data_IF_400492054958
#
_entry.id   IF_400492054958
#
_cell.length_a   1.000
_cell.length_b   1.000
_cell.length_c   1.000
_cell.angle_alpha   90.00
_cell.angle_beta   90.00
_cell.angle_gamma   90.00
#
_symmetry.space_group_name_H-M   'P 1'
#
loop_
_entity.id
_entity.type
_entity.pdbx_description
1 polymer ?
#
# COMPACT_ATOMS: atom_id res chain seq x y z
N UNK A 1 -19.31 14.63 33.85
CA UNK A 1 -19.30 14.35 32.77
C UNK A 1 -18.54 15.40 31.66
N UNK A 2 -16.99 15.60 31.99
CA UNK A 2 -16.75 16.65 30.96
C UNK A 2 -16.41 15.89 29.61
N UNK A 3 -16.89 16.06 28.17
CA UNK A 3 -16.69 15.43 27.18
C UNK A 3 -15.35 15.64 26.45
N UNK A 4 -14.51 15.21 26.32
CA UNK A 4 -13.44 15.54 25.16
C UNK A 4 -13.13 16.52 24.41
N UNK A 5 -12.04 17.04 24.42
CA UNK A 5 -12.07 18.56 23.38
C UNK A 5 -11.71 17.59 21.85
N UNK A 6 -12.48 17.67 21.20
CA UNK A 6 -12.52 17.32 19.75
C UNK A 6 -11.95 18.70 19.29
N UNK A 7 -10.33 17.85 19.09
CA UNK A 7 -9.85 18.74 18.27
C UNK A 7 -10.27 18.75 16.71
N UNK A 8 -9.91 20.33 15.92
CA UNK A 8 -10.88 20.33 14.76
C UNK A 8 -9.40 20.59 14.01
N UNK A 9 -9.67 20.16 12.08
CA UNK A 9 -8.71 20.71 11.50
C UNK A 9 -8.19 22.10 11.13
N UNK A 10 -6.83 22.23 11.30
CA UNK A 10 -6.51 23.54 11.13
C UNK A 10 -6.49 23.90 9.47
N UNK A 11 -6.97 23.21 8.61
CA UNK A 11 -7.44 23.36 6.96
C UNK A 11 -8.72 23.87 7.01
N UNK A 12 -9.65 23.03 7.63
CA UNK A 12 -11.25 22.86 6.90
C UNK A 12 -11.94 23.38 8.52
N UNK A 13 -11.43 23.34 9.46
CA UNK A 13 -12.43 23.76 10.82
C UNK A 13 -13.19 23.13 10.95
N UNK A 14 -13.50 21.47 10.60
CA UNK A 14 -14.00 20.82 11.14
C UNK A 14 -13.46 19.58 11.98
N UNK A 15 -14.02 18.81 12.47
CA UNK A 15 -13.98 18.30 13.67
C UNK A 15 -13.39 17.05 13.34
N UNK A 16 -12.05 16.40 14.12
CA UNK A 16 -11.52 15.75 13.50
C UNK A 16 -11.87 13.84 14.11
N UNK A 17 -11.31 13.38 13.17
CA UNK A 17 -12.02 11.85 13.36
C UNK A 17 -10.88 11.37 14.63
N UNK A 18 -11.24 10.64 15.29
CA UNK A 18 -10.51 10.54 16.58
C UNK A 18 -9.11 9.81 16.76
N UNK A 19 -8.85 8.92 15.29
CA UNK A 19 -7.55 8.25 14.80
C UNK A 19 -6.75 8.50 13.80
N UNK A 20 -7.26 9.08 12.89
CA UNK A 20 -6.72 9.29 11.45
C UNK A 20 -6.48 11.34 11.16
N UNK A 21 -5.40 11.51 11.67
CA UNK A 21 -5.04 12.86 11.69
C UNK A 21 -3.32 12.65 11.70
N UNK A 22 -3.08 13.64 11.12
CA UNK A 22 -1.52 14.25 11.15
C UNK A 22 -1.19 15.71 12.36
N UNK A 23 0.19 15.56 12.72
CA UNK A 23 0.08 16.89 13.82
C UNK A 23 1.11 17.40 13.09
N UNK A 24 1.58 18.55 12.91
CA UNK A 24 2.84 19.36 11.99
C UNK A 24 3.51 19.58 13.35
N UNK A 25 5.04 19.09 13.31
CA UNK A 25 6.03 19.11 13.58
C UNK A 25 6.17 20.82 14.28
N UNK A 26 6.07 21.54 13.18
CA UNK A 26 6.77 22.56 13.34
C UNK A 26 5.37 23.99 13.88
N UNK A 27 4.12 24.02 13.35
CA UNK A 27 3.36 24.91 13.93
C UNK A 27 2.08 24.27 14.88
N UNK A 28 2.05 22.58 14.91
CA UNK A 28 1.76 22.15 16.15
C UNK A 28 -0.13 22.12 15.96
N UNK A 29 -0.53 22.04 14.41
CA UNK A 29 -1.44 22.41 13.58
C UNK A 29 -1.89 20.90 13.38
N UNK A 30 -3.15 20.85 13.91
CA UNK A 30 -3.62 18.93 13.30
C UNK A 30 -4.42 19.09 12.24
N UNK A 31 -4.26 18.56 11.17
CA UNK A 31 -5.15 18.06 9.85
C UNK A 31 -5.38 16.74 9.97
N UNK A 32 -6.74 16.96 9.28
CA UNK A 32 -7.43 15.53 8.86
C UNK A 32 -6.96 14.99 7.60
N UNK A 33 -6.36 13.77 7.69
CA UNK A 33 -5.73 13.19 6.34
C UNK A 33 -6.33 13.20 4.96
N UNK A 34 -8.03 13.40 5.10
CA UNK A 34 -8.55 13.96 3.78
C UNK A 34 -8.16 15.46 2.84
N UNK A 35 -8.18 16.62 4.31
CA UNK A 35 -7.69 17.84 3.72
C UNK A 35 -6.10 17.66 3.37
N UNK A 36 -5.23 16.88 3.47
CA UNK A 36 -3.90 16.39 2.87
C UNK A 36 -3.62 15.56 1.61
N UNK A 37 -5.26 15.10 0.92
CA UNK A 37 -5.08 14.16 -0.04
C UNK A 37 -4.40 12.92 0.14
N UNK A 38 -4.19 12.18 1.55
CA UNK A 38 -3.79 11.22 1.83
C UNK A 38 -4.62 10.22 1.98
N UNK A 39 -4.48 9.04 1.72
CA UNK A 39 -5.64 7.62 1.33
C UNK A 39 -5.08 7.07 2.61
N UNK A 40 -6.05 6.77 3.48
CA UNK A 40 -5.93 5.74 4.35
C UNK A 40 -5.12 4.95 4.83
N UNK A 41 -5.07 4.07 3.20
CA UNK A 41 -3.81 3.25 2.87
C UNK A 41 -2.47 3.29 3.41
N UNK A 42 -2.58 4.98 2.57
CA UNK A 42 -1.20 5.30 2.83
C UNK A 42 -0.77 6.01 4.51
N UNK A 43 -1.74 6.30 5.22
CA UNK A 43 -1.57 7.13 6.47
C UNK A 43 -1.38 5.84 7.24
N UNK A 44 -1.73 4.68 7.28
CA UNK A 44 -1.55 3.56 7.81
C UNK A 44 0.32 2.77 7.33
N UNK A 45 0.29 2.40 6.12
CA UNK A 45 1.01 2.22 5.65
C UNK A 45 2.97 3.12 5.92
N UNK A 46 2.62 4.48 5.53
CA UNK A 46 3.78 5.03 5.41
C UNK A 46 3.47 5.85 7.16
N UNK A 47 2.70 6.89 7.66
CA UNK A 47 2.67 7.22 8.66
C UNK A 47 2.42 6.72 10.27
N UNK A 48 1.49 5.56 10.12
CA UNK A 48 0.88 4.95 11.19
C UNK A 48 2.43 3.94 11.97
N UNK A 49 2.39 3.13 11.05
CA UNK A 49 3.54 2.03 11.05
C UNK A 49 5.05 2.84 11.38
N UNK A 50 5.49 3.63 11.32
CA UNK A 50 6.48 4.65 11.09
C UNK A 50 6.60 5.59 11.94
N UNK A 51 6.72 5.39 13.36
CA UNK A 51 6.79 6.69 14.42
C UNK A 51 7.27 8.14 14.22
N UNK A 52 8.82 8.00 14.08
CA UNK A 52 9.73 8.85 13.28
C UNK A 52 9.29 9.70 12.19
N UNK A 53 8.65 9.33 11.59
CA UNK A 53 8.42 10.10 9.75
C UNK A 53 6.61 10.60 10.84
N UNK A 54 5.99 10.17 11.55
CA UNK A 54 4.83 10.73 12.13
C UNK A 54 5.32 12.33 12.88
N UNK A 55 6.15 11.62 13.33
CA UNK A 55 6.06 12.97 14.75
C UNK A 55 7.45 14.32 13.94
N UNK A 56 7.97 13.58 12.80
CA UNK A 56 8.78 14.64 12.04
C UNK A 56 8.05 15.21 10.69
N UNK A 57 6.61 14.99 11.00
CA UNK A 57 5.36 15.59 10.09
C UNK A 57 5.41 17.07 9.74
N UNK A 58 5.56 17.78 8.68
CA UNK A 58 5.48 19.19 8.28
C UNK A 58 4.50 19.78 7.51
N UNK A 59 3.36 20.45 7.82
CA UNK A 59 2.21 20.95 7.12
C UNK A 59 2.88 21.76 6.04
N UNK A 60 2.40 21.85 4.82
CA UNK A 60 2.53 22.74 3.40
C UNK A 60 2.76 23.62 3.29
N UNK A 61 2.22 24.82 4.99
CA UNK A 61 2.82 25.87 4.60
C UNK A 61 3.92 26.17 5.79
N UNK A 62 3.95 25.31 6.52
CA UNK A 62 5.55 24.94 7.15
C UNK A 62 6.96 24.62 5.95
N UNK A 63 6.15 23.81 5.43
CA UNK A 63 7.52 23.52 3.84
C UNK A 63 8.07 24.23 3.07
N UNK A 64 6.64 24.99 2.77
CA UNK A 64 6.70 25.95 1.76
C UNK A 64 7.74 27.41 2.47
N UNK A 65 8.06 27.88 4.10
CA UNK A 65 8.55 28.19 4.38
C UNK A 65 10.05 28.19 5.08
N UNK A 66 10.67 26.72 4.58
CA UNK A 66 11.70 26.46 5.06
C UNK A 66 12.84 27.05 3.12
N UNK A 67 13.98 27.72 3.29
CA UNK A 67 14.64 27.76 2.02
C UNK A 67 14.55 26.50 1.40
N UNK A 68 14.77 26.69 0.05
CA UNK A 68 14.84 25.47 -0.74
C UNK A 68 16.89 25.38 -0.95
N UNK A 69 17.35 24.38 0.12
CA UNK A 69 18.40 23.85 0.29
C UNK A 69 18.50 23.13 -0.66
N UNK A 70 19.48 23.53 -1.46
CA UNK A 70 20.46 22.97 -2.46
C UNK A 70 19.71 22.36 -4.03
N UNK A 71 19.32 22.58 -4.83
CA UNK A 71 19.19 22.55 -6.05
C UNK A 71 20.04 22.59 -6.85
N UNK A 72 21.72 21.63 -6.26
CA UNK A 72 22.39 21.32 -7.38
C UNK A 72 22.18 20.08 -8.54
N UNK A 73 20.85 20.11 -8.65
CA UNK A 73 20.59 19.30 -9.97
C UNK A 73 18.89 19.05 -10.08
N UNK A 74 19.21 20.76 -11.06
CA UNK A 74 17.74 20.72 -12.29
C UNK A 74 18.51 21.07 -13.38
N UNK A 75 18.22 20.63 -13.69
CA UNK A 75 19.05 20.53 -16.06
C UNK A 75 17.92 22.20 -15.99
N UNK A 76 18.61 23.18 -16.56
CA UNK A 76 18.51 24.48 -16.94
C UNK A 76 17.20 24.19 -17.90
N UNK A 77 16.16 24.80 -17.90
CA UNK A 77 15.14 24.83 -19.27
C UNK A 77 15.16 26.01 -19.70
N UNK A 78 16.13 25.96 -21.12
CA UNK A 78 15.58 27.78 -21.70
C UNK A 78 14.70 27.67 -21.91
N UNK A 79 14.21 29.16 -22.75
CA UNK A 79 13.19 29.58 -22.67
C UNK A 79 12.35 29.51 -23.82
N UNK A 80 11.30 29.90 -24.49
CA UNK A 80 10.70 29.73 -25.72
C UNK A 80 10.24 28.60 -26.53
N UNK A 81 8.72 28.37 -27.00
CA UNK A 81 7.75 29.30 -27.17
C UNK A 81 6.61 28.40 -27.39
N UNK A 82 5.40 29.00 -27.73
CA UNK A 82 4.19 28.22 -27.77
C UNK A 82 3.62 27.58 -29.25
N UNK A 83 2.82 26.53 -29.57
CA UNK A 83 2.03 26.99 -30.48
C UNK A 83 1.34 25.33 -30.38
N UNK A 84 0.32 25.07 -29.98
CA UNK A 84 -1.26 24.21 -30.78
C UNK A 84 -0.57 22.96 -31.61
N UNK A 85 -1.06 21.77 -31.48
CA UNK A 85 -1.72 20.76 -32.04
C UNK A 85 -1.29 19.71 -33.18
N UNK A 86 -1.83 18.80 -33.55
CA UNK A 86 -1.17 17.51 -34.33
C UNK A 86 -1.68 17.49 -35.60
N UNK A 87 -1.28 16.42 -36.67
CA UNK A 87 -1.45 14.93 -36.40
C UNK A 87 -0.37 14.31 -37.22
N UNK A 88 -0.17 12.65 -36.96
CA UNK A 88 0.01 11.53 -38.23
C UNK A 88 1.00 11.19 -38.89
N UNK A 89 1.26 9.67 -38.80
CA UNK A 89 1.47 8.64 -39.82
C UNK A 89 2.84 8.06 -40.14
N UNK A 90 3.60 6.83 -39.00
CA UNK A 90 3.90 5.86 -40.25
C UNK A 90 4.11 5.99 -41.36
N UNK A 91 5.79 5.67 -41.68
CA UNK A 91 5.84 4.61 -42.71
C UNK A 91 7.45 5.02 -43.27
N UNK A 92 8.24 3.48 -43.33
CA UNK A 92 9.53 3.36 -43.80
C UNK A 92 9.27 3.06 -45.07
N UNK A 93 10.11 2.75 -45.82
CA UNK A 93 11.37 2.51 -46.08
C UNK A 93 12.48 2.62 -47.06
N UNK A 94 13.75 2.44 -46.98
CA UNK A 94 14.75 1.79 -48.20
C UNK A 94 16.08 2.53 -48.57
N UNK A 95 16.95 2.29 -48.34
CA UNK A 95 18.29 2.20 -48.87
C UNK A 95 18.50 2.90 -50.02
N UNK A 96 19.77 3.70 -50.23
CA UNK A 96 20.71 3.45 -51.72
C UNK A 96 22.24 3.26 -51.13
N UNK A 97 23.10 2.56 -51.62
CA UNK A 97 24.54 2.60 -51.97
C UNK A 97 25.06 3.53 -52.94
N UNK A 98 26.22 4.17 -52.60
CA UNK A 98 26.71 4.42 -53.42
C UNK A 98 28.56 5.31 -53.82
N UNK A 99 29.55 3.99 -54.04
CA UNK A 99 30.71 4.61 -54.73
C UNK A 99 31.85 5.29 -53.95
N UNK A 100 33.06 4.56 -53.39
CA UNK A 100 34.14 4.97 -53.65
C UNK A 100 35.14 5.17 -54.93
N UNK A 101 35.41 6.51 -55.09
CA UNK A 101 35.73 6.83 -56.40
C UNK A 101 37.32 7.61 -56.09
N UNK A 102 38.42 6.11 -56.14
CA UNK A 102 39.72 6.64 -56.79
C UNK A 102 39.54 6.80 -58.40
N UNK A 103 40.76 7.71 -58.23
CA UNK A 103 41.66 8.14 -59.75
C UNK A 103 43.13 8.67 -58.81
N UNK A 104 43.77 8.19 -59.39
CA UNK A 104 45.40 8.87 -59.40
C UNK A 104 46.09 9.90 -60.06
N UNK A 105 46.95 10.12 -60.75
CA UNK A 105 47.84 11.53 -60.78
C UNK A 105 48.05 12.19 -62.14
N UNK A 106 48.51 13.35 -62.15
CA UNK A 106 48.98 14.13 -62.83
C UNK A 106 50.45 14.94 -62.71
N UNK A 107 51.05 15.22 -63.80
CA UNK A 107 52.26 15.25 -63.74
C UNK A 107 52.36 16.80 -64.18
N UNK A 108 52.95 17.90 -63.67
CA UNK A 108 54.16 18.74 -64.40
C UNK A 108 53.45 20.37 -64.16
N UNK A 109 53.90 21.49 -63.69
CA UNK A 109 54.35 22.54 -63.96
C UNK A 109 55.78 23.00 -63.45
N UNK A 110 56.81 23.10 -63.82
CA UNK A 110 57.71 23.77 -63.89
C UNK A 110 57.86 24.81 -63.25
N UNK A 111 58.53 25.77 -62.06
CA UNK A 111 59.15 26.80 -62.21
C UNK A 111 60.11 27.05 -61.25
N UNK A 112 61.15 27.34 -61.01
CA UNK A 112 62.17 27.92 -60.07
C UNK A 112 61.91 29.14 -59.40
N UNK A 113 62.48 28.94 -57.79
CA UNK A 113 63.96 29.57 -57.67
C UNK A 113 63.42 29.23 -56.02
N UNK A 114 64.68 28.52 -55.62
CA UNK A 114 65.45 29.24 -54.43
C UNK A 114 65.19 30.05 -53.38
N UNK A 115 65.38 29.23 -52.22
CA UNK A 115 65.37 30.10 -50.77
C UNK A 115 65.62 29.22 -49.97
N UNK A 116 67.03 28.99 -49.24
CA UNK A 116 67.63 27.87 -47.84
C UNK A 116 67.56 28.88 -47.07
N UNK A 117 66.30 29.42 -46.56
CA UNK A 117 66.26 29.90 -45.36
C UNK A 117 64.80 29.28 -44.60
N UNK A 118 63.60 28.65 -44.96
CA UNK A 118 62.86 27.63 -44.55
C UNK A 118 62.64 26.51 -43.69
N UNK A 119 63.95 26.21 -43.73
CA UNK A 119 64.29 24.93 -42.55
C UNK A 119 64.39 25.27 -41.05
N UNK A 120 64.08 26.56 -40.46
CA UNK A 120 64.32 26.68 -39.27
C UNK A 120 63.44 27.27 -38.58
N UNK A 121 62.11 27.59 -39.52
CA UNK A 121 60.78 28.18 -38.91
C UNK A 121 59.90 27.22 -38.64
N UNK A 122 59.97 25.81 -39.75
CA UNK A 122 58.93 24.65 -39.40
C UNK A 122 59.50 23.82 -38.49
N UNK A 123 60.09 23.53 -37.98
CA UNK A 123 60.81 22.88 -37.01
C UNK A 123 60.44 23.75 -35.62
N UNK A 124 60.80 25.06 -35.60
CA UNK A 124 59.82 25.58 -34.34
C UNK A 124 58.67 25.48 -34.21
N UNK A 125 57.61 25.95 -35.02
CA UNK A 125 55.99 25.57 -34.94
C UNK A 125 55.44 24.13 -34.83
N UNK A 126 56.66 23.02 -35.59
CA UNK A 126 56.04 22.09 -35.10
C UNK A 126 56.45 21.39 -33.76
N UNK A 127 57.56 22.04 -32.93
CA UNK A 127 57.72 22.11 -31.82
C UNK A 127 57.02 21.70 -30.75
N UNK A 128 56.58 23.29 -31.11
CA UNK A 128 55.44 23.72 -29.69
C UNK A 128 53.93 23.33 -30.08
N UNK A 129 54.02 22.93 -31.18
CA UNK A 129 52.41 22.11 -31.52
C UNK A 129 52.48 20.90 -30.83
N UNK A 130 53.46 20.34 -31.35
CA UNK A 130 53.65 18.63 -30.85
C UNK A 130 53.58 18.54 -29.55
N UNK A 131 53.98 19.42 -28.28
CA UNK A 131 53.97 19.53 -26.90
C UNK A 131 52.89 20.03 -26.39
N UNK A 132 52.20 20.93 -26.67
CA UNK A 132 50.77 21.15 -26.49
C UNK A 132 49.84 19.54 -26.75
N UNK A 133 49.86 19.24 -27.88
CA UNK A 133 49.55 18.20 -28.26
C UNK A 133 49.61 16.87 -27.21
N UNK A 134 50.95 16.99 -26.92
CA UNK A 134 51.45 15.65 -26.35
C UNK A 134 51.61 16.22 -24.97
N UNK A 135 50.74 17.20 -24.72
CA UNK A 135 50.17 16.98 -22.80
C UNK A 135 48.12 16.86 -22.79
N UNK A 136 48.04 17.50 -24.25
CA UNK A 136 46.45 16.86 -23.98
C UNK A 136 46.19 15.48 -24.04
N UNK A 137 47.26 14.70 -25.09
CA UNK A 137 47.20 13.56 -24.46
C UNK A 137 47.54 12.52 -23.36
N UNK A 138 48.48 13.25 -22.50
CA UNK A 138 48.53 13.19 -21.29
C UNK A 138 47.71 13.03 -20.46
N UNK A 139 46.90 13.93 -20.72
CA UNK A 139 45.87 14.59 -19.73
C UNK A 139 44.57 13.49 -19.70
N UNK A 140 44.50 13.43 -21.43
CA UNK A 140 43.61 12.14 -21.52
C UNK A 140 43.40 11.02 -21.11
N UNK A 141 45.13 10.35 -21.29
CA UNK A 141 44.93 8.93 -20.69
C UNK A 141 44.81 9.18 -19.19
N UNK A 142 45.29 10.17 -18.61
CA UNK A 142 44.68 10.29 -17.20
C UNK A 142 43.44 10.41 -17.07
N UNK A 143 42.25 11.11 -17.65
CA UNK A 143 41.12 10.89 -17.61
C UNK A 143 40.50 9.61 -18.37
N UNK A 144 41.19 8.31 -18.76
CA UNK A 144 40.65 7.36 -19.17
C UNK A 144 41.05 6.36 -18.25
N UNK A 145 42.19 6.78 -17.45
CA UNK A 145 42.63 5.81 -16.21
C UNK A 145 41.75 6.28 -15.15
N UNK A 146 41.17 7.40 -14.40
CA UNK A 146 40.41 7.58 -13.92
C UNK A 146 38.41 7.21 -13.86
N UNK A 147 38.34 6.99 -15.31
CA UNK A 147 37.61 6.40 -16.05
C UNK A 147 37.16 5.27 -15.74
N UNK A 148 38.40 4.35 -15.80
CA UNK A 148 38.51 2.79 -15.51
C UNK A 148 38.31 2.82 -13.94
N UNK A 149 39.08 3.49 -13.44
CA UNK A 149 38.81 3.52 -11.63
C UNK A 149 37.39 3.47 -11.18
N UNK A 150 36.96 4.45 -11.74
CA UNK A 150 35.33 4.58 -11.25
C UNK A 150 34.39 3.61 -11.75
N UNK A 151 34.68 3.09 -13.47
CA UNK A 151 33.74 2.21 -13.54
C UNK A 151 34.03 0.59 -12.99
N UNK A 152 35.08 0.51 -12.12
CA UNK A 152 35.55 -0.34 -11.38
C UNK A 152 34.81 -0.32 -10.47
N UNK A 153 35.13 0.78 -9.61
CA UNK A 153 34.12 1.37 -8.47
C UNK A 153 32.48 1.12 -8.32
N UNK A 154 32.53 1.51 -9.87
CA UNK A 154 30.45 0.97 -10.38
C UNK A 154 30.24 -0.44 -9.87
N UNK A 155 31.21 -1.02 -10.95
CA UNK A 155 30.48 -2.49 -11.44
C UNK A 155 30.84 -3.03 -9.54
N UNK A 156 31.75 -2.79 -8.59
CA UNK A 156 31.75 -3.12 -7.15
C UNK A 156 30.48 -3.13 -6.39
N UNK A 157 29.99 -1.69 -6.86
CA UNK A 157 28.70 -1.31 -6.17
C UNK A 157 27.56 -1.79 -6.73
N UNK A 158 27.75 -2.05 -7.95
CA UNK A 158 26.42 -3.00 -8.70
C UNK A 158 26.49 -4.29 -8.00
N UNK A 159 27.38 -4.94 -7.74
CA UNK A 159 27.78 -6.44 -7.93
C UNK A 159 26.93 -6.53 -6.20
N UNK A 160 27.68 -5.63 -4.98
CA UNK A 160 26.92 -5.69 -3.79
C UNK A 160 25.50 -5.59 -3.59
N UNK A 161 25.15 -4.26 -4.53
CA UNK A 161 23.47 -3.86 -4.83
C UNK A 161 22.87 -5.24 -5.01
N UNK A 162 23.49 -6.06 -5.60
CA UNK A 162 22.92 -7.56 -6.79
C UNK A 162 22.73 -8.85 -5.76
N UNK A 163 24.20 -8.34 -4.86
CA UNK A 163 23.82 -9.53 -3.45
C UNK A 163 22.66 -9.33 -2.19
N UNK A 164 23.01 -7.78 -2.21
CA UNK A 164 21.73 -7.70 -0.99
C UNK A 164 20.44 -7.56 -1.94
N UNK A 165 20.13 -8.02 -3.35
CA UNK A 165 19.20 -7.62 -3.31
C UNK A 165 18.59 -9.20 -3.52
N UNK A 166 19.07 -10.11 -4.28
CA UNK A 166 19.51 -11.71 -3.88
C UNK A 166 18.83 -12.39 -2.37
N UNK A 167 19.93 -11.40 -1.19
CA UNK A 167 19.26 -11.75 0.27
C UNK A 167 18.20 -11.62 0.77
N UNK A 168 17.84 -9.96 0.20
CA UNK A 168 16.20 -9.65 0.59
C UNK A 168 15.42 -10.38 -0.03
N UNK A 169 15.56 -10.77 -1.34
CA UNK A 169 14.57 -11.55 -1.78
C UNK A 169 14.08 -13.26 -0.87
N UNK A 170 15.53 -13.68 -0.37
CA UNK A 170 14.91 -14.78 0.39
C UNK A 170 14.86 -14.72 1.49
N UNK A 171 15.21 -13.16 2.07
CA UNK A 171 13.83 -12.95 3.15
C UNK A 171 12.47 -12.83 3.34
N UNK A 172 11.50 -12.35 2.15
CA UNK A 172 10.97 -11.82 1.48
C UNK A 172 10.29 -12.98 1.63
N UNK A 173 10.96 -14.01 1.06
CA UNK A 173 9.87 -15.93 0.79
C UNK A 173 9.93 -16.66 1.91
N UNK A 174 11.09 -15.95 2.97
CA UNK A 174 10.37 -16.79 4.08
C UNK A 174 9.87 -16.19 4.93
N UNK A 175 9.35 -15.00 4.82
CA UNK A 175 7.97 -13.70 5.17
C UNK A 175 6.54 -14.35 4.66
N UNK A 176 6.89 -14.62 3.39
CA UNK A 176 5.73 -15.15 2.58
C UNK A 176 5.29 -16.33 3.52
N UNK A 177 6.24 -17.22 3.58
CA UNK A 177 5.93 -18.83 3.81
C UNK A 177 5.12 -18.38 5.33
N UNK A 178 6.02 -17.59 6.70
CA UNK A 178 5.65 -17.65 7.56
C UNK A 178 4.12 -16.82 7.50
N UNK A 179 3.71 -15.83 6.96
CA UNK A 179 2.46 -15.31 6.51
C UNK A 179 1.60 -16.47 6.59
N UNK A 180 1.99 -17.02 4.99
CA UNK A 180 0.93 -18.32 4.69
C UNK A 180 0.68 -19.13 5.43
N UNK A 181 1.48 -19.84 6.40
CA UNK A 181 1.47 -20.70 7.80
C UNK A 181 0.62 -20.14 8.73
N UNK A 182 0.84 -18.57 9.56
CA UNK A 182 -0.04 -18.27 9.91
C UNK A 182 -1.85 -17.90 9.61
N UNK A 183 -1.52 -17.53 8.66
CA UNK A 183 -3.19 -17.38 7.93
C UNK A 183 -4.10 -18.68 7.88
N UNK A 184 -3.07 -19.43 7.64
CA UNK A 184 -3.97 -21.64 7.88
C UNK A 184 -4.45 -21.98 9.10
N UNK A 185 -3.32 -21.41 10.20
CA UNK A 185 -3.09 -21.84 11.37
C UNK A 185 -4.68 -20.95 12.07
N UNK A 186 -5.20 -19.53 11.49
CA UNK A 186 -5.74 -18.24 12.10
C UNK A 186 -6.94 -19.00 11.41
N UNK A 187 -7.01 -19.48 9.93
CA UNK A 187 -8.23 -20.10 9.28
C UNK A 187 -8.96 -21.33 10.24
N UNK A 188 -7.82 -21.78 10.63
CA UNK A 188 -8.13 -23.44 11.02
C UNK A 188 -8.73 -23.37 12.13
N UNK A 189 -8.04 -22.45 13.23
CA UNK A 189 -8.51 -21.75 14.77
C UNK A 189 -9.83 -21.11 14.86
N UNK A 190 -10.37 -20.66 13.66
CA UNK A 190 -11.13 -19.92 13.85
C UNK A 190 -12.46 -21.03 13.56
N UNK A 191 -12.39 -21.71 12.29
CA UNK A 191 -13.30 -22.96 11.99
C UNK A 191 -13.82 -24.06 13.02
N UNK A 192 -12.71 -24.16 13.21
CA UNK A 192 -12.83 -25.09 14.72
C UNK A 192 -13.79 -24.34 16.04
N UNK A 193 -13.00 -23.47 16.07
CA UNK A 193 -13.70 -22.65 17.30
C UNK A 193 -15.43 -21.78 16.87
N UNK A 194 -15.83 -21.92 16.02
CA UNK A 194 -16.76 -21.54 15.12
C UNK A 194 -17.98 -22.93 15.43
N UNK A 195 -17.13 -23.52 14.86
CA UNK A 195 -18.16 -25.36 14.79
C UNK A 195 -18.22 -25.96 16.26
N UNK A 196 -17.17 -25.56 17.55
CA UNK A 196 -17.14 -26.57 18.12
C UNK A 196 -18.20 -25.19 19.58
N UNK A 197 -18.59 -24.07 18.86
CA UNK A 197 -19.60 -23.07 19.97
C UNK A 197 -20.64 -23.32 19.07
N UNK A 198 -20.91 -23.68 18.00
CA UNK A 198 -22.26 -24.02 17.28
C UNK A 198 -22.93 -24.97 17.57
N UNK A 199 -22.03 -26.06 17.89
CA UNK A 199 -22.55 -27.72 19.11
C UNK A 199 -22.99 -27.41 20.11
N UNK A 200 -22.21 -26.95 20.84
CA UNK A 200 -22.73 -26.47 22.08
C UNK A 200 -23.78 -25.65 22.09
N UNK A 201 -24.12 -24.49 21.96
CA UNK A 201 -25.04 -23.77 21.59
C UNK A 201 -26.27 -25.04 20.75
N UNK A 202 -26.27 -25.54 20.24
CA UNK A 202 -27.52 -26.28 19.94
C UNK A 202 -27.79 -27.72 20.92
N UNK A 203 -26.45 -28.06 21.43
CA UNK A 203 -27.00 -28.69 22.26
C UNK A 203 -27.63 -28.30 23.85
N UNK A 204 -26.97 -27.17 23.78
CA UNK A 204 -27.88 -26.27 25.01
C UNK A 204 -29.17 -26.34 24.89
N UNK A 205 -29.53 -25.38 23.68
CA UNK A 205 -30.80 -25.43 22.77
C UNK A 205 -31.52 -26.82 23.04
N UNK A 206 -31.03 -27.64 22.76
CA UNK A 206 -31.95 -29.08 22.81
C UNK A 206 -32.08 -29.38 24.36
N UNK A 207 -31.03 -28.94 24.96
CA UNK A 207 -31.71 -29.63 26.95
C UNK A 207 -32.61 -28.73 27.23
N UNK A 208 -32.26 -27.18 26.69
CA UNK A 208 -33.52 -26.40 27.05
C UNK A 208 -34.97 -26.97 26.82
N UNK A 209 -35.02 -27.14 25.27
CA UNK A 209 -36.31 -27.78 24.98
C UNK A 209 -36.72 -29.00 25.54
N UNK A 210 -35.94 -29.96 26.23
CA UNK A 210 -35.95 -31.16 26.44
C UNK A 210 -36.72 -30.85 27.77
N UNK A 211 -36.05 -29.91 28.69
CA UNK A 211 -36.35 -29.31 30.24
C UNK A 211 -37.94 -28.94 30.38
N UNK A 212 -38.17 -27.50 29.25
CA UNK A 212 -38.94 -27.17 28.93
C UNK A 212 -40.78 -28.36 28.78
N UNK A 213 -40.51 -29.09 27.67
CA UNK A 213 -41.48 -30.23 27.37
C UNK A 213 -41.51 -31.17 28.66
N UNK A 214 -40.44 -31.37 30.08
CA UNK A 214 -40.61 -32.32 30.88
C UNK A 214 -41.26 -31.77 31.92
N UNK A 215 -41.34 -30.09 32.49
CA UNK A 215 -41.88 -28.92 32.96
C UNK A 215 -43.34 -29.12 32.82
N UNK A 216 -43.64 -29.21 31.28
CA UNK A 216 -44.88 -29.11 30.60
C UNK A 216 -45.56 -30.61 30.83
N UNK A 217 -45.06 -31.80 31.08
CA UNK A 217 -45.77 -32.73 30.76
C UNK A 217 -46.97 -33.33 31.26
N UNK A 218 -46.90 -32.97 32.87
CA UNK A 218 -47.92 -32.89 33.47
C UNK A 218 -49.21 -31.95 33.27
N UNK A 219 -48.94 -30.95 32.52
CA UNK A 219 -50.25 -29.89 32.21
C UNK A 219 -50.67 -30.40 30.77
N UNK A 220 -51.96 -30.89 31.25
CA UNK A 220 -53.24 -30.53 29.67
C UNK A 220 -53.74 -29.08 30.27
N UNK A 221 -53.68 -28.73 28.40
CA UNK A 221 -54.75 -27.38 28.01
C UNK A 221 -55.93 -28.10 27.41
N UNK A 222 -56.91 -27.67 27.29
CA UNK A 222 -58.42 -27.79 27.36
C UNK A 222 -58.91 -26.93 26.99
N UNK A 223 -58.98 -26.99 25.40
CA UNK A 223 -59.52 -25.82 24.77
C UNK A 223 -61.33 -26.27 24.51
N UNK A 224 -61.96 -25.09 23.72
CA UNK A 224 -63.42 -25.20 23.62
C UNK A 224 -64.01 -24.94 24.27
N UNK A 225 -63.93 -24.89 25.78
CA UNK A 225 -64.67 -24.58 26.80
C UNK A 225 -65.17 -23.44 26.90
N UNK A 226 -66.56 -23.21 27.27
CA UNK A 226 -67.53 -21.84 27.05
C UNK A 226 -67.17 -21.76 28.63
N UNK A 227 -67.25 -20.04 28.06
CA UNK A 227 -66.56 -19.44 29.87
C UNK A 227 -68.36 -19.08 30.50
N UNK A 228 -68.13 -19.18 31.95
CA UNK A 228 -69.70 -18.69 32.78
C UNK A 228 -69.14 -18.34 33.90
N UNK A 229 -69.65 -17.34 34.42
CA UNK A 229 -69.20 -16.63 35.33
C UNK A 229 -69.36 -17.30 36.97
N UNK A 230 -68.18 -17.17 37.77
CA UNK A 230 -68.21 -18.06 38.76
C UNK A 230 -68.22 -19.55 39.19
N UNK A 231 -67.71 -19.97 37.39
CA UNK A 231 -67.44 -21.33 37.45
C UNK A 231 -66.44 -21.75 38.42
N UNK A 232 -66.28 -23.30 38.91
CA UNK A 232 -65.43 -23.87 38.99
C UNK A 232 -64.45 -24.84 38.16
N UNK A 233 -63.49 -24.47 38.07
CA UNK A 233 -62.17 -25.37 36.73
C UNK A 233 -62.26 -26.41 37.47
N UNK A 234 -61.69 -26.47 38.40
CA UNK A 234 -61.69 -28.09 39.04
C UNK A 234 -63.13 -29.20 38.80
N UNK A 235 -64.36 -28.56 38.93
CA UNK A 235 -65.46 -29.50 38.95
C UNK A 235 -65.42 -29.57 37.13
N UNK A 236 -65.23 -28.60 36.59
CA UNK A 236 -64.85 -28.76 34.96
C UNK A 236 -64.21 -29.80 34.63
N UNK A 237 -63.47 -29.58 35.16
CA UNK A 237 -62.32 -30.76 34.56
C UNK A 237 -62.18 -32.62 35.11
N UNK A 238 -63.32 -32.63 36.28
CA UNK A 238 -63.55 -34.10 36.51
C UNK A 238 -64.98 -34.06 35.79
N UNK A 239 -65.77 -33.05 35.56
CA UNK A 239 -66.54 -33.77 34.48
C UNK A 239 -65.92 -34.26 33.22
N UNK A 240 -65.48 -33.48 32.76
CA UNK A 240 -64.80 -34.04 31.18
C UNK A 240 -64.12 -35.52 31.81
N UNK A 241 -63.11 -35.62 32.61
CA UNK A 241 -62.61 -37.04 32.66
C UNK A 241 -63.64 -37.84 32.98
N UNK A 242 -64.29 -38.19 33.64
CA UNK A 242 -65.67 -38.31 34.12
C UNK A 242 -66.41 -39.09 32.45
N UNK A 243 -66.57 -38.38 31.60
CA UNK A 243 -67.23 -38.14 30.12
C UNK A 243 -66.32 -38.86 29.45
N UNK A 244 -64.87 -38.58 29.70
CA UNK A 244 -63.45 -39.43 28.89
C UNK A 244 -63.44 -40.86 29.49
N UNK A 245 -64.13 -41.38 30.28
CA UNK A 245 -64.04 -42.69 31.17
C UNK A 245 -62.22 -42.88 31.76
N UNK A 246 -62.02 -41.28 31.99
CA UNK A 246 -60.76 -41.32 32.53
C UNK A 246 -60.70 -41.29 34.43
N UNK A 247 -60.15 -42.38 35.37
CA UNK A 247 -60.64 -42.41 36.89
C UNK A 247 -59.35 -41.12 37.17
N UNK A 248 -60.46 -40.39 37.62
CA UNK A 248 -59.36 -38.81 38.27
C UNK A 248 -60.23 -37.87 39.35
N UNK A 249 -59.19 -37.91 40.83
CA UNK A 249 -59.85 -37.39 41.95
C UNK A 249 -59.85 -36.13 42.00
N UNK A 250 -60.03 -35.19 43.01
CA UNK A 250 -59.35 -33.56 42.74
C UNK A 250 -58.19 -33.71 43.45
N UNK A 251 -57.41 -34.85 44.86
CA UNK A 251 -56.16 -34.96 44.88
C UNK A 251 -55.04 -35.02 43.70
N UNK A 252 -56.06 -35.41 41.79
CA UNK A 252 -55.03 -35.59 40.95
C UNK A 252 -54.53 -34.31 40.29
N UNK A 253 -55.46 -33.03 40.57
CA UNK A 253 -55.16 -31.89 40.46
C UNK A 253 -54.49 -31.21 41.27
N UNK A 254 -53.35 -30.75 40.45
CA UNK A 254 -52.36 -30.10 41.42
C UNK A 254 -52.67 -28.43 41.30
N UNK A 255 -53.28 -27.93 39.99
CA UNK A 255 -53.78 -26.15 39.73
C UNK A 255 -54.67 -26.99 38.68
N UNK A 256 -55.70 -25.85 38.77
CA UNK A 256 -56.40 -25.20 36.72
C UNK A 256 -56.90 -23.91 37.54
N UNK A 257 -56.50 -23.34 36.38
CA UNK A 257 -56.84 -21.98 35.87
C UNK A 257 -57.13 -21.54 34.35
N UNK A 258 -57.84 -20.30 33.90
CA UNK A 258 -58.12 -20.38 32.63
C UNK A 258 -57.02 -19.68 32.51
N UNK A 259 -56.37 -19.70 31.38
CA UNK A 259 -55.51 -18.83 30.67
C UNK A 259 -55.87 -18.00 29.51
N UNK A 260 -55.88 -16.85 29.44
CA UNK A 260 -56.54 -16.17 28.68
C UNK A 260 -55.38 -16.07 27.20
#
# INVERSE_FOLDING_TARGET
>A
MMSPPTETCAACAKPLPKREYLRCCNCNGVYDIKCLNISSKRFYSFYSFNKERKDNWKCLSCVSKLPRTNNLNTPVRTAESEISSPPTLVVSPENSNVAVRGKPPTKNTQDKNIHEEDSIIMENIMSESLDDTAMDFKLLLGDMKAIRAEMRLFRNSMTDLMTAIKMQSSRIDSIETRISALEDKSKGLQRCKVSTLEETVSQLKSQILERDQDLLANDIQIAGFPETSGENTTHIILAIAKKLCVDLDERNVVSSERTD
#
